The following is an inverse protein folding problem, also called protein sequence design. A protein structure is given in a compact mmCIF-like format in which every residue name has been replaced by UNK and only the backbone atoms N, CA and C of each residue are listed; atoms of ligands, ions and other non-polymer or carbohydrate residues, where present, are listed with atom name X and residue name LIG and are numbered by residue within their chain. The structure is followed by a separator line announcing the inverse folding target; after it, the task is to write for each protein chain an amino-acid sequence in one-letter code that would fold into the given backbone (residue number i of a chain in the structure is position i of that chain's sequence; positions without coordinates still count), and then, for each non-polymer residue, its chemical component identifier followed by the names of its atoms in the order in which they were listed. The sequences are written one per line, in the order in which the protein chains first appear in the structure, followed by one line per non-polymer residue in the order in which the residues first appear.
data_IF_824335782644
#
_entry.id   IF_824335782644
#
_cell.length_a   1.000
_cell.length_b   1.000
_cell.length_c   1.000
_cell.angle_alpha   90.00
_cell.angle_beta   90.00
_cell.angle_gamma   90.00
#
_symmetry.space_group_name_H-M   'P 1'
#
loop_
_entity.id
_entity.type
_entity.pdbx_description
1 polymer ?
#
# COMPACT_ATOMS: atom_id res chain seq x y z
N UNK A 1 0.05 12.42 25.43
CA UNK A 1 -0.84 12.54 24.94
C UNK A 1 -0.71 13.96 23.83
N UNK A 2 -1.08 13.84 22.56
CA UNK A 2 -1.73 15.22 21.59
C UNK A 2 -2.29 15.75 22.39
N UNK A 3 -2.38 17.34 22.80
CA UNK A 3 -3.17 17.97 23.38
C UNK A 3 -4.66 18.24 22.47
N UNK A 4 -4.55 17.96 21.34
CA UNK A 4 -5.49 18.12 20.17
C UNK A 4 -6.61 16.78 20.48
N UNK A 5 -8.10 17.18 20.58
CA UNK A 5 -8.70 16.48 19.87
C UNK A 5 -8.62 15.82 18.58
N UNK A 6 -8.25 14.11 18.26
CA UNK A 6 -8.38 13.70 16.91
C UNK A 6 -6.83 13.01 16.25
N UNK A 7 -6.15 13.35 17.09
CA UNK A 7 -4.90 13.00 17.14
C UNK A 7 -4.93 11.07 16.99
N UNK A 8 -4.37 10.26 15.70
CA UNK A 8 -4.74 9.09 15.52
C UNK A 8 -3.69 8.71 16.00
N UNK A 9 -2.48 8.48 16.65
CA UNK A 9 -1.46 8.52 16.89
C UNK A 9 -1.21 8.51 18.31
N UNK A 10 -0.58 7.35 19.64
CA UNK A 10 0.13 7.63 20.43
C UNK A 10 1.83 8.07 20.23
N UNK A 11 2.20 8.59 21.27
CA UNK A 11 3.48 8.86 21.20
C UNK A 11 4.79 8.50 22.31
N UNK A 12 5.31 7.85 21.95
CA UNK A 12 6.49 7.51 22.95
C UNK A 12 7.82 7.82 22.83
N UNK A 13 8.47 8.47 23.98
CA UNK A 13 9.72 8.96 23.33
C UNK A 13 10.95 7.67 24.68
N UNK A 14 12.01 7.42 23.69
CA UNK A 14 12.69 6.53 24.31
C UNK A 14 14.41 7.41 24.19
N UNK A 15 15.37 7.69 25.13
CA UNK A 15 15.94 8.89 25.65
C UNK A 15 17.60 7.69 25.52
N UNK A 16 17.78 7.33 24.60
CA UNK A 16 18.83 6.68 24.79
C UNK A 16 20.54 7.42 25.14
N UNK A 17 21.39 6.79 26.16
CA UNK A 17 22.73 7.84 25.95
C UNK A 17 23.64 7.36 24.96
N UNK A 18 24.77 7.45 25.31
CA UNK A 18 26.03 7.02 24.37
C UNK A 18 25.63 5.62 23.90
N UNK A 19 25.56 5.23 22.70
CA UNK A 19 25.20 3.85 21.80
C UNK A 19 26.46 3.00 21.49
N UNK A 20 26.89 2.28 22.09
CA UNK A 20 27.58 1.20 21.89
C UNK A 20 27.01 -0.25 21.51
N UNK A 21 27.72 -1.18 20.94
CA UNK A 21 27.60 -2.49 20.77
C UNK A 21 27.40 -2.80 19.53
N UNK A 22 27.31 -3.35 18.46
CA UNK A 22 27.72 -4.78 17.27
C UNK A 22 27.35 -3.39 15.91
N UNK A 23 28.12 -3.94 15.63
CA UNK A 23 28.08 -3.15 14.05
C UNK A 23 27.56 -4.07 13.10
N UNK A 24 26.54 -3.21 11.85
CA UNK A 24 25.85 -3.79 11.22
C UNK A 24 27.02 -4.13 10.06
N UNK A 25 27.64 -5.26 9.70
CA UNK A 25 28.27 -6.00 8.85
C UNK A 25 27.72 -5.20 7.49
N UNK A 26 29.45 -4.56 7.15
CA UNK A 26 29.54 -3.35 5.77
C UNK A 26 29.15 -2.72 6.48
N UNK A 27 29.34 -2.23 7.37
CA UNK A 27 28.60 -0.72 7.20
C UNK A 27 29.60 0.09 6.95
N UNK A 28 29.04 1.26 6.11
CA UNK A 28 30.10 2.05 4.94
C UNK A 28 31.04 3.25 5.79
N UNK A 29 30.34 3.51 6.94
CA UNK A 29 31.01 4.16 7.24
C UNK A 29 31.11 4.66 9.16
N UNK A 30 31.94 4.75 9.85
CA UNK A 30 32.24 5.30 11.45
C UNK A 30 31.19 6.12 12.33
N UNK A 31 30.28 5.46 12.65
CA UNK A 31 29.36 6.69 13.56
C UNK A 31 30.24 7.41 14.69
N UNK A 32 29.28 8.33 14.84
CA UNK A 32 30.07 9.02 16.00
C UNK A 32 30.07 8.46 17.82
N UNK A 33 29.28 7.73 17.70
CA UNK A 33 29.39 6.88 18.89
C UNK A 33 30.80 5.71 19.02
N UNK A 34 30.46 5.12 17.99
CA UNK A 34 31.54 3.88 17.94
C UNK A 34 33.02 4.71 17.31
N UNK A 35 33.43 6.04 16.97
CA UNK A 35 34.12 7.08 17.15
C UNK A 35 34.95 7.49 18.30
N UNK A 36 33.92 7.13 18.99
CA UNK A 36 34.44 7.48 20.49
C UNK A 36 35.35 6.14 21.02
N UNK A 37 35.97 5.06 20.49
CA UNK A 37 36.47 4.26 20.89
C UNK A 37 37.61 3.84 19.96
N UNK A 38 37.30 4.33 18.83
CA UNK A 38 38.27 3.93 18.37
C UNK A 38 39.78 4.55 17.93
N UNK A 39 39.45 5.84 19.12
CA UNK A 39 41.14 6.62 19.24
C UNK A 39 41.66 5.67 20.31
N UNK A 40 40.63 4.74 21.41
CA UNK A 40 41.78 3.84 22.07
C UNK A 40 42.34 2.35 21.07
N UNK A 41 41.78 1.98 19.90
CA UNK A 41 41.78 0.58 19.54
C UNK A 41 43.26 1.41 18.69
N UNK A 42 43.29 2.06 18.06
CA UNK A 42 44.44 2.62 17.00
C UNK A 42 45.63 3.52 17.75
N UNK A 43 45.26 3.83 19.10
CA UNK A 43 46.29 4.57 20.27
C UNK A 43 46.36 6.23 19.86
N UNK A 44 45.60 6.63 19.11
CA UNK A 44 45.40 8.39 18.58
C UNK A 44 45.27 8.46 20.12
N UNK A 45 44.26 8.14 20.73
CA UNK A 45 44.50 8.76 22.58
C UNK A 45 45.20 8.09 23.18
N UNK A 46 46.25 9.36 23.78
CA UNK A 46 47.21 8.50 24.85
C UNK A 46 47.28 8.41 26.06
N UNK A 47 46.17 9.31 26.63
CA UNK A 47 45.53 9.57 27.69
C UNK A 47 44.06 8.73 28.30
N UNK A 48 43.34 7.89 29.13
CA UNK A 48 42.28 7.86 29.24
C UNK A 48 41.85 8.92 29.69
N UNK A 49 40.67 9.22 29.36
CA UNK A 49 39.73 10.45 29.18
C UNK A 49 39.47 10.16 31.38
N UNK A 50 38.99 11.18 31.93
CA UNK A 50 38.88 11.01 33.17
C UNK A 50 37.70 11.16 33.54
N UNK A 51 36.66 10.74 33.14
CA UNK A 51 35.22 10.62 33.21
C UNK A 51 34.19 9.37 33.15
N UNK A 52 32.97 10.00 34.01
CA UNK A 52 31.74 9.04 33.12
C UNK A 52 31.08 9.12 32.52
N UNK A 53 30.57 8.47 31.67
CA UNK A 53 29.81 8.87 30.70
C UNK A 53 28.38 7.40 30.57
N UNK A 54 27.03 7.83 30.14
CA UNK A 54 25.87 6.55 30.34
C UNK A 54 26.00 6.22 29.09
N UNK A 55 25.86 4.83 28.76
CA UNK A 55 26.00 3.93 27.94
C UNK A 55 24.71 3.45 28.07
N UNK A 56 24.50 3.02 26.25
CA UNK A 56 23.89 1.80 26.61
C UNK A 56 23.58 1.31 25.17
N UNK A 57 23.65 -0.40 24.89
CA UNK A 57 23.39 -1.39 24.12
C UNK A 57 22.73 -0.97 22.97
N UNK A 58 23.01 -0.70 21.06
CA UNK A 58 22.58 -0.92 20.39
C UNK A 58 20.88 -1.74 20.07
N UNK A 59 21.65 -2.74 20.45
CA UNK A 59 20.18 -4.13 20.23
C UNK A 59 19.14 -3.29 21.36
N UNK A 60 19.84 -3.06 22.67
CA UNK A 60 18.32 -2.57 23.87
C UNK A 60 17.96 -1.91 23.59
N UNK A 61 18.44 -0.94 22.48
CA UNK A 61 17.82 0.55 22.30
C UNK A 61 16.95 0.48 21.12
N UNK A 62 17.25 -0.94 20.20
CA UNK A 62 16.59 -1.67 18.89
C UNK A 62 15.51 -2.49 19.24
N UNK A 63 15.36 -2.89 20.88
CA UNK A 63 14.63 -3.83 21.28
C UNK A 63 13.26 -3.11 21.90
N UNK A 64 14.10 -1.71 22.43
CA UNK A 64 12.95 -0.39 23.22
C UNK A 64 12.19 -0.01 22.57
N UNK A 65 12.58 0.23 20.99
CA UNK A 65 11.78 1.30 19.82
C UNK A 65 10.75 0.06 19.47
N UNK A 66 10.95 -1.47 19.24
CA UNK A 66 9.83 -2.59 18.78
C UNK A 66 8.94 -2.75 19.82
N UNK A 67 9.36 -3.04 21.86
CA UNK A 67 8.52 -2.72 22.71
C UNK A 67 7.24 -1.87 23.15
N UNK A 68 7.86 -0.64 22.69
CA UNK A 68 7.40 0.87 22.78
C UNK A 68 6.14 0.53 21.97
N UNK A 69 5.96 0.48 20.69
CA UNK A 69 5.50 0.07 19.55
C UNK A 69 4.25 -0.70 20.01
N UNK A 70 4.42 -1.62 20.43
CA UNK A 70 3.16 -3.23 20.74
C UNK A 70 2.82 -2.87 22.13
N UNK A 71 3.42 -2.15 23.34
CA UNK A 71 2.96 -2.00 24.14
C UNK A 71 2.03 -0.68 24.54
N UNK A 72 0.73 -0.45 25.55
CA UNK A 72 0.39 0.91 25.82
C UNK A 72 0.65 1.67 26.17
N UNK A 73 2.08 2.48 26.42
CA UNK A 73 2.90 3.04 27.00
C UNK A 73 2.92 4.62 26.54
N UNK A 74 2.07 4.89 25.66
CA UNK A 74 1.79 6.31 25.11
C UNK A 74 1.94 7.53 26.38
N UNK A 75 2.84 8.35 25.61
CA UNK A 75 2.36 9.57 26.72
C UNK A 75 4.25 9.30 27.28
N UNK A 76 4.30 8.41 27.61
CA UNK A 76 6.23 8.22 28.49
C UNK A 76 7.46 9.16 27.55
N UNK A 77 8.30 8.72 28.39
CA UNK A 77 9.73 8.43 28.78
C UNK A 77 10.37 8.31 29.17
N UNK A 78 11.22 6.74 28.31
CA UNK A 78 12.00 5.87 29.08
C UNK A 78 13.47 6.34 28.47
N UNK A 79 14.00 6.10 29.58
CA UNK A 79 15.57 6.23 29.47
C UNK A 79 16.41 4.87 29.41
N UNK A 80 16.99 4.84 28.44
CA UNK A 80 17.85 3.81 28.11
C UNK A 80 19.16 3.79 28.11
N UNK A 81 19.43 3.37 29.49
CA UNK A 81 21.18 2.79 30.22
C UNK A 81 21.43 1.54 30.54
N UNK A 82 22.29 1.23 29.92
CA UNK A 82 22.55 0.04 30.28
C UNK A 82 24.09 0.09 31.12
N UNK A 83 24.70 1.11 31.53
CA UNK A 83 25.47 1.46 32.62
C UNK A 83 26.50 2.94 32.33
N UNK A 84 26.63 3.32 33.91
CA UNK A 84 27.82 4.63 33.79
C UNK A 84 29.31 4.37 34.23
N UNK A 85 30.03 3.61 33.09
CA UNK A 85 31.26 3.61 33.34
C UNK A 85 32.08 3.98 33.42
N UNK A 86 33.84 4.18 34.11
CA UNK A 86 34.44 5.33 34.07
C UNK A 86 35.05 5.04 32.55
N UNK A 87 35.99 5.86 32.09
CA UNK A 87 36.79 5.48 30.64
C UNK A 87 37.93 4.77 30.97
N UNK A 88 38.24 4.29 32.46
CA UNK A 88 39.16 3.27 32.57
C UNK A 88 38.62 1.87 32.41
N UNK A 89 37.40 2.02 32.77
CA UNK A 89 37.26 0.19 32.74
C UNK A 89 36.49 0.29 31.20
N UNK A 90 36.05 1.28 30.30
CA UNK A 90 36.17 0.65 29.49
C UNK A 90 37.81 0.86 28.37
N UNK A 91 38.50 1.35 28.36
CA UNK A 91 40.26 1.26 28.25
C UNK A 91 40.28 -0.10 28.46
N UNK A 92 40.46 -1.08 29.70
CA UNK A 92 40.53 -2.25 30.49
C UNK A 92 39.65 -3.51 29.51
N UNK A 93 38.03 -2.71 29.00
CA UNK A 93 37.26 -3.91 28.05
C UNK A 93 37.85 -3.64 26.97
N UNK A 94 38.01 -2.69 26.33
CA UNK A 94 38.65 -2.86 25.23
C UNK A 94 40.00 -2.97 24.75
N UNK A 95 40.90 -3.38 25.68
CA UNK A 95 42.39 -3.95 25.64
C UNK A 95 41.73 -5.86 25.66
N UNK A 96 41.13 -6.11 26.60
CA UNK A 96 40.31 -7.75 26.55
C UNK A 96 39.84 -8.06 25.09
N UNK A 97 39.78 -6.97 24.33
CA UNK A 97 38.80 -7.39 23.47
C UNK A 97 39.20 -7.65 22.03
N UNK A 98 40.60 -6.80 22.28
CA UNK A 98 41.64 -6.57 21.05
C UNK A 98 42.47 -7.85 20.72
N UNK A 99 43.14 -7.97 19.37
CA UNK A 99 44.40 -8.89 19.40
C UNK A 99 45.48 -8.54 19.97
N UNK A 100 46.35 -9.47 20.61
CA UNK A 100 47.44 -9.15 21.58
C UNK A 100 47.97 -8.46 20.85
N UNK A 101 48.71 -8.29 19.23
CA UNK A 101 49.44 -7.22 18.94
C UNK A 101 48.68 -5.87 18.43
N UNK A 102 47.88 -5.42 19.41
CA UNK A 102 47.04 -4.25 19.28
C UNK A 102 46.72 -3.94 20.47
N UNK A 103 46.85 -4.56 21.63
CA UNK A 103 46.78 -4.29 23.15
C UNK A 103 47.59 -3.23 23.42
N UNK A 104 49.01 -3.40 22.87
CA UNK A 104 49.54 -2.32 23.75
C UNK A 104 49.54 -1.11 23.32
N UNK A 105 48.43 -0.69 21.79
CA UNK A 105 48.14 0.39 21.76
C UNK A 105 47.39 1.39 22.64
N UNK A 106 46.49 0.42 23.69
CA UNK A 106 45.71 1.09 24.29
C UNK A 106 46.24 1.78 25.57
N UNK A 107 45.88 3.20 26.17
CA UNK A 107 46.24 3.93 26.90
C UNK A 107 46.01 2.76 28.59
N UNK A 108 47.05 3.36 29.34
CA UNK A 108 46.77 2.99 30.80
C UNK A 108 46.84 3.98 31.60
N UNK A 109 47.43 5.03 31.42
CA UNK A 109 47.31 6.34 32.38
C UNK A 109 46.29 7.32 31.95
N UNK A 110 45.50 7.61 33.33
CA UNK A 110 44.42 8.16 33.41
C UNK A 110 45.12 9.67 33.43
N UNK A 111 44.02 10.50 32.62
CA UNK A 111 44.55 12.35 32.53
C UNK A 111 44.17 13.00 33.68
N UNK A 112 44.94 13.68 34.22
CA UNK A 112 44.71 14.41 35.40
C UNK A 112 43.95 15.39 35.49
N UNK A 113 43.69 16.22 33.60
CA UNK A 113 42.53 17.23 33.61
C UNK A 113 41.25 15.80 33.07
N UNK A 114 40.36 16.77 34.07
CA UNK A 114 38.88 16.23 33.97
C UNK A 114 37.96 16.23 32.83
N UNK A 115 37.23 15.38 32.44
CA UNK A 115 36.83 15.46 31.31
C UNK A 115 35.54 16.63 31.58
N UNK A 116 34.53 17.06 30.12
CA UNK A 116 34.04 17.98 30.36
C UNK A 116 32.76 17.46 30.86
N UNK A 117 31.75 18.64 32.01
CA UNK A 117 30.92 18.22 32.68
C UNK A 117 29.80 18.59 31.65
N UNK A 118 29.03 17.33 30.52
CA UNK A 118 28.13 16.66 29.58
C UNK A 118 26.88 17.19 30.20
N UNK A 119 26.75 16.15 30.94
CA UNK A 119 25.30 15.68 31.87
C UNK A 119 25.50 15.38 32.94
N UNK A 120 25.17 15.73 34.25
CA UNK A 120 25.01 14.77 35.21
C UNK A 120 26.17 15.43 36.06
N UNK A 121 26.64 14.42 37.44
CA UNK A 121 27.68 15.16 38.21
C UNK A 121 28.92 15.19 37.77
N UNK A 122 30.10 16.34 38.46
CA UNK A 122 31.32 16.61 37.58
C UNK A 122 32.20 14.87 37.75
N UNK A 123 33.13 15.03 36.61
CA UNK A 123 33.71 13.91 36.77
C UNK A 123 34.65 13.84 37.81
N UNK A 124 34.98 12.63 37.81
CA UNK A 124 34.92 11.19 37.77
C UNK A 124 33.74 10.58 38.34
N UNK A 125 32.72 11.16 38.63
CA UNK A 125 31.81 10.94 39.27
C UNK A 125 31.17 9.93 38.26
N UNK A 126 30.32 9.15 38.94
CA UNK A 126 29.64 7.95 37.99
C UNK A 126 27.64 8.85 37.70
N UNK A 127 27.17 8.71 36.88
CA UNK A 127 26.15 9.21 37.06
C UNK A 127 25.12 8.21 37.68
N UNK A 128 24.59 8.44 38.78
CA UNK A 128 22.83 8.24 39.32
C UNK A 128 21.69 8.32 37.99
N UNK A 129 21.10 6.70 38.05
CA UNK A 129 20.16 6.87 36.72
C UNK A 129 18.88 6.00 37.43
N UNK A 130 17.78 6.21 36.88
CA UNK A 130 16.70 5.26 37.19
C UNK A 130 15.92 4.57 36.36
N UNK A 131 16.47 3.26 35.63
CA UNK A 131 15.66 2.32 34.29
C UNK A 131 14.84 1.45 35.13
N UNK A 132 14.18 1.63 35.90
CA UNK A 132 13.51 0.76 36.68
C UNK A 132 11.90 0.88 35.87
N UNK A 133 11.14 1.71 35.27
CA UNK A 133 10.25 1.81 34.66
C UNK A 133 10.79 1.29 33.06
N UNK A 134 11.30 1.84 32.61
CA UNK A 134 12.17 1.04 31.10
C UNK A 134 12.13 -0.52 31.43
N UNK A 135 12.59 -1.07 32.11
CA UNK A 135 12.43 -2.39 32.55
C UNK A 135 11.04 -3.10 33.02
N UNK A 136 10.28 -2.65 34.17
CA UNK A 136 8.98 -3.23 33.96
C UNK A 136 7.79 -2.98 32.76
N UNK A 137 8.24 -1.46 32.06
CA UNK A 137 6.85 -1.39 31.39
C UNK A 137 7.35 -1.99 30.05
N UNK A 138 8.63 -1.73 29.49
CA UNK A 138 9.26 -2.53 28.19
C UNK A 138 10.32 -3.75 28.10
N UNK A 139 10.38 -4.09 29.24
CA UNK A 139 10.48 -5.61 29.29
C UNK A 139 11.78 -5.59 28.55
N UNK A 140 12.57 -4.29 28.94
CA UNK A 140 14.66 -4.39 28.47
C UNK A 140 15.03 -4.73 29.46
N UNK A 141 16.05 -5.49 29.63
CA UNK A 141 16.82 -6.02 30.38
C UNK A 141 18.44 -5.55 29.66
N UNK A 142 19.18 -4.97 30.28
CA UNK A 142 20.17 -4.20 29.61
C UNK A 142 21.14 -4.74 29.62
N UNK A 143 22.40 -5.21 28.59
CA UNK A 143 23.30 -5.60 28.48
C UNK A 143 24.41 -4.92 29.06
N UNK A 144 25.48 -6.10 29.80
CA UNK A 144 26.48 -5.50 30.58
C UNK A 144 27.45 -4.49 29.63
N UNK A 145 27.67 -3.55 30.11
CA UNK A 145 28.92 -2.74 29.47
C UNK A 145 29.78 -3.50 28.99
N UNK A 146 30.86 -4.44 29.44
CA UNK A 146 32.11 -5.04 29.22
C UNK A 146 31.39 -5.79 27.77
N UNK A 147 30.36 -6.17 27.78
CA UNK A 147 29.93 -6.82 26.29
C UNK A 147 29.57 -6.08 25.58
N UNK A 148 28.48 -4.66 25.50
CA UNK A 148 28.47 -3.12 24.81
C UNK A 148 30.07 -3.33 23.83
N UNK A 149 30.80 -2.93 24.58
CA UNK A 149 32.19 -2.67 24.19
C UNK A 149 32.93 -3.53 23.43
N UNK A 150 32.90 -4.67 23.79
CA UNK A 150 33.51 -5.85 23.39
C UNK A 150 32.83 -6.37 22.05
N UNK A 151 31.53 -6.35 22.11
CA UNK A 151 30.77 -6.92 20.55
C UNK A 151 31.46 -5.44 19.92
N UNK A 152 31.67 -4.26 20.34
CA UNK A 152 31.65 -3.19 19.11
C UNK A 152 32.08 -2.96 18.89
N UNK A 153 33.97 -3.40 19.37
CA UNK A 153 35.40 -3.48 18.79
C UNK A 153 35.52 -4.62 18.30
N UNK A 154 35.14 -6.25 18.61
CA UNK A 154 35.34 -7.04 17.51
C UNK A 154 34.41 -6.64 15.98
N UNK A 155 33.45 -6.08 16.12
CA UNK A 155 32.64 -6.18 14.50
C UNK A 155 33.50 -4.35 14.07
N UNK A 156 33.49 -3.42 15.01
CA UNK A 156 34.51 -2.78 13.93
C UNK A 156 35.60 -2.96 13.50
N UNK A 157 36.60 -4.05 14.02
CA UNK A 157 37.11 -4.78 13.20
C UNK A 157 37.38 -5.71 12.14
N UNK A 158 35.75 -6.59 12.33
CA UNK A 158 35.52 -6.85 11.36
C UNK A 158 34.99 -6.33 10.05
N UNK A 159 34.79 -5.27 10.32
CA UNK A 159 33.66 -4.42 9.23
C UNK A 159 35.36 -2.95 8.52
N UNK A 160 36.47 -3.45 9.28
CA UNK A 160 38.09 -2.55 8.37
C UNK A 160 37.85 -1.63 9.06
N UNK A 161 37.55 -0.83 10.17
CA UNK A 161 37.42 0.26 10.80
C UNK A 161 38.61 -0.20 11.60
N UNK A 162 39.74 0.21 12.14
CA UNK A 162 40.77 0.59 12.64
C UNK A 162 41.65 1.67 13.16
N UNK A 163 41.11 2.78 12.67
CA UNK A 163 41.48 4.06 12.58
C UNK A 163 40.67 5.20 13.07
N UNK A 164 41.26 6.00 13.88
CA UNK A 164 40.45 7.80 14.26
C UNK A 164 40.32 8.54 12.68
N UNK A 165 41.00 7.95 11.65
CA UNK A 165 40.92 9.08 10.43
C UNK A 165 39.73 8.54 10.10
N UNK A 166 39.57 7.22 9.71
CA UNK A 166 38.13 6.53 9.47
C UNK A 166 36.87 7.13 9.68
N UNK A 167 36.70 8.17 10.82
CA UNK A 167 35.92 8.78 11.00
C UNK A 167 35.82 10.08 10.18
N UNK A 168 34.42 10.36 9.47
CA UNK A 168 34.22 11.44 8.88
C UNK A 168 33.21 12.59 9.56
N UNK A 169 33.64 13.42 10.39
CA UNK A 169 32.19 14.12 11.03
C UNK A 169 30.70 14.81 10.10
N UNK A 170 29.94 14.32 10.84
CA UNK A 170 28.82 14.60 9.80
C UNK A 170 28.58 16.44 9.24
N UNK A 171 29.58 16.97 9.98
CA UNK A 171 29.49 18.26 9.63
C UNK A 171 30.14 18.58 8.24
N UNK A 172 30.63 17.81 7.65
CA UNK A 172 31.26 18.23 6.35
C UNK A 172 30.39 16.93 4.99
N UNK A 173 29.18 16.56 5.49
CA UNK A 173 28.20 16.01 4.87
C UNK A 173 27.05 17.33 4.60
N UNK A 174 26.87 18.13 3.68
CA UNK A 174 25.65 19.04 3.17
C UNK A 174 24.47 18.11 3.80
N UNK A 175 23.84 19.47 4.02
CA UNK A 175 22.29 19.00 4.33
C UNK A 175 21.31 18.34 3.37
N UNK A 176 21.94 18.70 1.85
CA UNK A 176 21.33 17.74 0.83
C UNK A 176 21.50 16.61 1.04
N UNK A 177 23.08 15.85 0.93
CA UNK A 177 23.40 15.00 1.05
C UNK A 177 22.61 13.70 2.07
N UNK A 178 22.31 14.82 3.48
CA UNK A 178 22.01 13.60 4.51
C UNK A 178 20.32 13.64 3.92
N UNK A 179 19.55 14.78 3.96
CA UNK A 179 17.82 14.44 3.21
C UNK A 179 18.05 13.03 2.17
N UNK A 180 18.62 13.26 0.94
CA UNK A 180 19.26 12.00 0.06
C UNK A 180 19.13 10.73 0.54
N UNK A 181 20.22 10.99 1.31
CA UNK A 181 20.71 9.43 2.01
C UNK A 181 19.36 8.95 2.44
N UNK A 182 18.56 9.35 3.38
CA UNK A 182 17.34 9.37 4.23
C UNK A 182 16.61 9.34 3.31
N UNK A 183 16.08 10.07 2.11
CA UNK A 183 14.97 9.71 0.95
C UNK A 183 15.53 8.86 -0.06
N UNK A 184 16.30 8.63 0.02
CA UNK A 184 16.66 7.16 -1.19
C UNK A 184 16.61 5.56 -0.02
N UNK A 185 17.06 5.71 0.84
CA UNK A 185 16.62 4.71 1.64
C UNK A 185 15.36 4.47 2.47
N UNK A 186 14.28 5.60 2.29
CA UNK A 186 12.64 5.91 2.61
C UNK A 186 12.06 5.15 1.54
N UNK A 187 12.55 5.74 0.21
CA UNK A 187 12.35 5.32 -1.08
C UNK A 187 12.17 4.00 -1.95
N UNK A 188 13.05 3.37 -1.48
CA UNK A 188 13.08 2.15 -1.32
C UNK A 188 12.64 1.11 -0.99
N UNK A 189 12.55 1.25 0.86
CA UNK A 189 11.28 0.79 1.50
C UNK A 189 10.32 1.31 0.93
N UNK A 190 9.55 2.31 0.73
CA UNK A 190 8.60 2.55 -0.21
C UNK A 190 8.41 1.39 -1.23
N UNK A 191 9.46 1.85 -2.48
CA UNK A 191 8.88 1.02 -3.46
C UNK A 191 9.37 -0.28 -3.23
N UNK A 192 9.56 -1.12 -2.29
CA UNK A 192 9.58 -2.58 -2.21
C UNK A 192 8.02 -2.45 -1.47
N UNK A 193 7.79 -1.98 -0.52
CA UNK A 193 6.25 -2.14 0.31
C UNK A 193 5.33 -2.19 -0.90
N UNK A 194 5.08 -1.05 -1.66
CA UNK A 194 4.41 -0.57 -2.54
C UNK A 194 4.68 -1.89 -3.70
N UNK A 195 5.70 -2.25 -4.09
CA UNK A 195 5.74 -3.73 -5.14
C UNK A 195 5.00 -4.99 -4.56
N UNK A 196 5.55 -4.94 -3.20
CA UNK A 196 4.93 -6.31 -2.26
C UNK A 196 3.22 -6.03 -2.45
N UNK A 197 2.71 -5.20 -1.53
CA UNK A 197 1.49 -4.76 -1.40
C UNK A 197 0.72 -4.96 -3.51
N UNK A 198 0.61 -4.15 -4.14
CA UNK A 198 0.29 -4.92 -5.29
C UNK A 198 0.61 -6.37 -5.92
N UNK A 199 1.33 -6.56 -5.70
CA UNK A 199 1.67 -8.32 -6.49
C UNK A 199 0.75 -9.10 -4.80
N UNK A 200 0.62 -8.36 -3.34
CA UNK A 200 -0.97 -9.30 -2.66
C UNK A 200 -2.19 -8.86 -3.14
N UNK A 201 -2.23 -7.75 -3.22
CA UNK A 201 -3.87 -7.50 -4.37
C UNK A 201 -4.04 -8.22 -5.37
N UNK A 202 -3.44 -8.33 -6.70
CA UNK A 202 -3.39 -8.89 -7.44
C UNK A 202 -3.37 -10.53 -7.52
N UNK A 203 -2.70 -11.17 -6.37
CA UNK A 203 -3.26 -12.62 -6.09
C UNK A 203 -3.93 -12.60 -5.25
N UNK A 204 -4.56 -11.85 -4.72
CA UNK A 204 -6.12 -11.94 -3.45
C UNK A 204 -7.04 -11.36 -4.90
N UNK A 205 -7.17 -10.46 -5.62
CA UNK A 205 -7.98 -11.20 -6.49
C UNK A 205 -8.24 -11.82 -7.35
N UNK A 206 -7.48 -12.59 -7.76
CA UNK A 206 -7.16 -13.96 -8.59
C UNK A 206 -7.65 -14.84 -7.73
N UNK A 207 -7.79 -14.74 -6.25
CA UNK A 207 -7.96 -15.74 -5.85
C UNK A 207 -9.46 -15.78 -5.40
N UNK A 208 -9.93 -14.55 -5.66
CA UNK A 208 -11.34 -14.23 -5.29
C UNK A 208 -12.53 -15.19 -6.41
N UNK A 209 -11.50 -14.82 -7.70
CA UNK A 209 -12.15 -15.22 -9.24
C UNK A 209 -12.50 -17.08 -8.57
N UNK A 210 -10.68 -17.56 -8.75
CA UNK A 210 -11.04 -19.62 -8.39
C UNK A 210 -12.46 -19.69 -7.32
N UNK A 211 -12.04 -18.63 -5.94
CA UNK A 211 -13.44 -19.20 -5.41
C UNK A 211 -14.43 -19.05 -5.40
N UNK A 212 -15.08 -18.13 -6.61
CA UNK A 212 -16.36 -17.67 -6.66
C UNK A 212 -16.25 -19.14 -7.81
N UNK A 213 -15.46 -19.81 -9.09
CA UNK A 213 -15.88 -20.44 -9.54
C UNK A 213 -15.32 -22.08 -9.04
N UNK A 214 -15.85 -22.67 -8.07
CA UNK A 214 -15.77 -23.68 -7.00
C UNK A 214 -14.40 -24.71 -6.96
N UNK A 215 -13.42 -24.35 -7.67
CA UNK A 215 -12.22 -24.90 -8.26
C UNK A 215 -11.14 -25.20 -6.44
N UNK A 216 -11.87 -25.81 -5.50
CA UNK A 216 -11.50 -26.66 -4.15
C UNK A 216 -10.57 -27.50 -4.22
N UNK A 217 -10.45 -28.18 -5.35
CA UNK A 217 -9.41 -29.36 -5.46
C UNK A 217 -7.77 -28.48 -5.26
N UNK A 218 -7.85 -26.95 -6.19
CA UNK A 218 -7.20 -26.54 -6.88
C UNK A 218 -6.51 -25.52 -5.20
N UNK A 219 -7.90 -25.04 -5.08
CA UNK A 219 -7.27 -24.07 -3.71
C UNK A 219 -6.45 -24.85 -2.71
N UNK A 220 -7.04 -26.02 -2.10
CA UNK A 220 -6.01 -26.84 -1.54
C UNK A 220 -4.94 -27.06 -1.22
N UNK A 221 -4.36 -27.59 -2.38
CA UNK A 221 -3.29 -27.75 -3.22
C UNK A 221 -2.15 -26.58 -2.98
N UNK A 222 -2.69 -25.02 -3.58
CA UNK A 222 -1.63 -24.18 -3.28
C UNK A 222 -1.75 -23.92 -2.35
N UNK A 223 -2.61 -23.59 -1.64
CA UNK A 223 -2.69 -23.07 0.16
C UNK A 223 -1.43 -24.15 1.27
N UNK A 224 -1.62 -25.46 0.65
CA UNK A 224 -0.86 -26.33 1.12
C UNK A 224 0.82 -26.09 0.67
N UNK A 225 0.63 -25.66 -0.67
CA UNK A 225 2.29 -25.73 -1.42
C UNK A 225 2.86 -24.32 -0.75
N UNK A 226 1.64 -22.96 -0.60
CA UNK A 226 2.10 -21.64 0.01
C UNK A 226 2.48 -21.56 1.53
N UNK A 227 2.09 -22.53 2.00
CA UNK A 227 2.28 -22.62 3.54
C UNK A 227 3.76 -23.30 3.84
N UNK A 228 3.72 -24.32 3.03
CA UNK A 228 5.04 -24.80 3.26
C UNK A 228 6.51 -24.30 2.78
N UNK A 229 5.74 -23.81 1.51
CA UNK A 229 6.89 -22.98 1.09
C UNK A 229 7.45 -21.41 1.52
N UNK A 230 6.32 -20.65 2.37
CA UNK A 230 6.73 -19.95 3.37
C UNK A 230 7.63 -20.20 4.81
N UNK A 231 7.17 -21.49 5.23
CA UNK A 231 7.89 -22.41 6.25
C UNK A 231 9.46 -22.25 5.78
N UNK A 232 9.57 -22.69 4.60
CA UNK A 232 10.96 -23.14 4.05
C UNK A 232 12.19 -21.98 3.57
N UNK A 233 11.40 -20.93 2.97
CA UNK A 233 12.15 -19.88 2.48
C UNK A 233 12.61 -19.04 3.88
N UNK A 234 11.56 -18.87 4.85
CA UNK A 234 12.09 -17.80 5.59
C UNK A 234 13.13 -18.24 7.12
N UNK A 235 12.87 -19.69 7.28
CA UNK A 235 13.81 -20.32 7.98
C UNK A 235 15.42 -20.41 7.42
N UNK A 236 15.90 -19.14 8.00
CA UNK A 236 17.49 -18.97 7.44
C UNK A 236 18.19 -20.23 8.64
N UNK A 237 18.35 -21.05 8.38
CA UNK A 237 19.03 -22.21 9.47
C UNK A 237 20.38 -21.45 9.52
N UNK A 238 20.86 -21.41 10.84
CA UNK A 238 21.28 -20.09 11.43
C UNK A 238 23.21 -20.81 10.63
N UNK A 239 23.00 -21.92 10.45
CA UNK A 239 24.78 -22.45 9.61
C UNK A 239 24.24 -23.56 8.45
N UNK A 240 24.73 -22.62 7.30
CA UNK A 240 25.72 -23.26 6.00
C UNK A 240 26.27 -21.98 5.36
N UNK A 241 27.34 -22.28 5.17
CA UNK A 241 28.85 -21.58 4.27
C UNK A 241 28.42 -22.50 3.46
N UNK A 242 27.12 -23.19 3.01
CA UNK A 242 27.40 -23.88 0.96
C UNK A 242 26.40 -23.38 0.39
N UNK A 243 27.30 -22.48 -0.78
CA UNK A 243 26.64 -21.37 -1.27
C UNK A 243 25.37 -22.21 -2.75
N UNK A 244 25.94 -23.39 -2.54
CA UNK A 244 25.29 -24.64 -3.33
C UNK A 244 23.82 -24.90 -2.78
N UNK A 245 23.35 -24.96 -2.07
CA UNK A 245 22.40 -25.23 -1.27
C UNK A 245 20.93 -23.86 -1.76
N UNK A 246 21.89 -23.03 -1.32
CA UNK A 246 20.76 -21.77 -1.52
C UNK A 246 20.13 -21.58 -3.18
N UNK A 247 21.35 -21.79 -3.60
CA UNK A 247 20.99 -21.70 -5.07
C UNK A 247 19.66 -22.57 -5.76
N UNK A 248 20.22 -23.78 -4.85
CA UNK A 248 18.96 -24.70 -5.48
C UNK A 248 17.83 -24.51 -4.89
N UNK A 249 17.97 -24.18 -3.39
CA UNK A 249 16.70 -23.81 -3.00
C UNK A 249 15.66 -22.99 -3.60
N UNK A 250 16.60 -21.69 -4.01
CA UNK A 250 15.70 -20.37 -4.62
C UNK A 250 15.17 -20.57 -6.35
N UNK A 251 16.30 -21.79 -6.98
CA UNK A 251 15.65 -22.41 -8.24
C UNK A 251 13.79 -23.31 -8.06
N UNK A 252 14.59 -24.17 -6.68
CA UNK A 252 12.99 -24.56 -6.14
C UNK A 252 11.84 -23.73 -6.56
N UNK A 253 11.97 -22.73 -5.40
CA UNK A 253 10.93 -21.79 -4.84
C UNK A 253 10.84 -21.12 -6.53
N UNK A 254 11.70 -20.41 -7.21
CA UNK A 254 11.23 -19.79 -8.49
C UNK A 254 10.53 -21.01 -9.67
N UNK A 255 10.69 -22.39 -9.42
CA UNK A 255 10.04 -23.26 -10.41
C UNK A 255 8.48 -23.47 -9.68
N UNK A 256 8.29 -23.67 -8.21
CA UNK A 256 7.36 -23.20 -7.88
C UNK A 256 6.02 -22.22 -7.93
N UNK A 257 7.16 -21.25 -8.08
CA UNK A 257 6.06 -20.19 -8.36
C UNK A 257 5.67 -19.72 -9.51
N UNK A 258 6.26 -20.19 -10.79
CA UNK A 258 6.16 -20.01 -12.46
C UNK A 258 5.20 -21.43 -12.43
N UNK A 259 5.40 -22.81 -11.97
CA UNK A 259 4.29 -23.90 -12.33
C UNK A 259 3.16 -23.63 -11.83
N UNK A 260 2.66 -22.97 -10.36
CA UNK A 260 1.72 -23.38 -9.43
C UNK A 260 1.18 -21.98 -9.62
N UNK A 261 1.70 -20.84 -9.20
CA UNK A 261 0.99 -19.86 -8.83
C UNK A 261 0.74 -18.88 -10.04
N UNK A 262 1.97 -18.83 -10.98
CA UNK A 262 1.84 -17.82 -11.90
C UNK A 262 0.61 -18.55 -12.99
N UNK A 263 1.09 -20.24 -13.15
CA UNK A 263 -0.31 -21.29 -13.90
C UNK A 263 -1.87 -20.72 -13.27
N UNK A 264 -1.94 -20.60 -11.96
CA UNK A 264 -3.00 -20.80 -11.65
C UNK A 264 -3.86 -19.05 -11.72
N UNK A 265 -3.09 -18.12 -11.95
CA UNK A 265 -2.94 -16.82 -12.05
C UNK A 265 -3.50 -16.82 -13.44
N UNK A 266 -2.64 -17.30 -13.95
CA UNK A 266 -3.56 -16.92 -15.51
C UNK A 266 -4.88 -17.63 -15.69
N UNK A 267 -5.09 -19.00 -15.29
CA UNK A 267 -6.61 -19.30 -15.18
C UNK A 267 -7.08 -18.40 -14.39
N UNK A 268 -7.21 -17.84 -13.57
CA UNK A 268 -7.91 -17.11 -13.01
C UNK A 268 -7.93 -15.77 -13.74
N UNK A 269 -7.32 -14.98 -14.51
CA UNK A 269 -7.39 -13.87 -15.28
C UNK A 269 -8.30 -14.45 -16.62
N UNK A 270 -7.77 -15.76 -17.41
CA UNK A 270 -8.79 -16.21 -18.30
C UNK A 270 -10.36 -16.41 -18.21
N UNK A 271 -10.70 -16.43 -16.40
CA UNK A 271 -11.92 -17.20 -16.30
C UNK A 271 -12.68 -15.64 -15.72
N UNK A 272 -11.71 -14.73 -15.33
CA UNK A 272 -12.48 -12.97 -15.72
C UNK A 272 -12.70 -12.40 -16.68
N UNK A 273 -12.11 -13.33 -17.49
CA UNK A 273 -12.14 -12.44 -18.75
C UNK A 273 -13.11 -13.11 -19.63
N UNK A 274 -13.63 -14.39 -19.22
CA UNK A 274 -14.88 -14.98 -19.91
C UNK A 274 -15.59 -14.37 -19.23
N UNK A 275 -15.89 -14.25 -17.57
CA UNK A 275 -17.14 -13.51 -16.76
C UNK A 275 -17.35 -12.48 -17.89
N UNK A 276 -16.52 -11.39 -17.60
CA UNK A 276 -16.53 -9.86 -18.56
C UNK A 276 -17.35 -10.10 -19.89
N UNK A 277 -16.74 -10.76 -21.10
CA UNK A 277 -17.09 -11.07 -22.45
C UNK A 277 -18.76 -11.79 -21.81
N UNK A 278 -19.22 -12.29 -21.17
CA UNK A 278 -20.59 -12.79 -20.74
C UNK A 278 -21.60 -11.56 -20.44
N UNK A 279 -21.26 -10.69 -19.83
CA UNK A 279 -21.58 -9.89 -18.91
C UNK A 279 -22.08 -8.74 -20.12
N UNK A 280 -20.94 -8.48 -20.78
CA UNK A 280 -20.91 -7.93 -21.93
C UNK A 280 -21.67 -8.39 -22.93
N UNK A 281 -21.95 -9.37 -23.01
CA UNK A 281 -23.19 -10.28 -24.15
C UNK A 281 -24.61 -10.22 -23.44
N UNK A 282 -24.78 -10.46 -22.62
CA UNK A 282 -26.19 -10.18 -21.37
C UNK A 282 -26.21 -9.14 -21.30
N UNK A 283 -25.76 -7.73 -21.49
CA UNK A 283 -25.81 -6.06 -21.82
C UNK A 283 -26.58 -6.04 -23.22
N UNK A 284 -26.03 -6.30 -24.27
CA UNK A 284 -26.17 -6.54 -25.65
C UNK A 284 -27.72 -6.91 -25.84
N UNK A 285 -27.73 -8.38 -25.09
CA UNK A 285 -28.77 -8.60 -25.42
C UNK A 285 -30.14 -8.35 -24.82
N UNK A 286 -30.01 -7.76 -23.62
CA UNK A 286 -30.80 -6.77 -22.82
C UNK A 286 -31.20 -5.59 -24.00
N UNK A 287 -30.10 -4.81 -24.47
CA UNK A 287 -30.27 -3.82 -25.50
C UNK A 287 -30.97 -3.93 -26.33
N UNK A 288 -30.85 -5.12 -27.26
CA UNK A 288 -31.86 -5.54 -28.25
C UNK A 288 -33.45 -5.85 -27.92
N UNK A 289 -33.04 -6.52 -26.74
CA UNK A 289 -34.57 -7.04 -26.43
C UNK A 289 -35.73 -5.65 -25.64
N UNK A 290 -34.63 -4.55 -25.31
CA UNK A 290 -35.68 -3.28 -25.23
C UNK A 290 -35.81 -2.24 -26.32
N UNK A 291 -34.84 -2.64 -27.61
CA UNK A 291 -35.20 -2.50 -28.86
C UNK A 291 -36.53 -3.09 -29.65
N UNK A 292 -36.47 -4.51 -29.71
CA UNK A 292 -37.86 -5.30 -29.98
C UNK A 292 -38.82 -4.53 -29.48
N UNK A 293 -38.86 -4.50 -28.09
CA UNK A 293 -40.21 -4.09 -27.31
C UNK A 293 -40.38 -2.84 -27.91
N UNK A 294 -39.88 -1.35 -28.09
CA UNK A 294 -40.24 -0.60 -28.34
C UNK A 294 -40.53 -0.51 -29.95
N UNK A 295 -40.06 -1.50 -30.91
CA UNK A 295 -40.61 -1.09 -32.49
C UNK A 295 -41.67 -2.08 -32.23
N UNK A 296 -41.95 -3.22 -31.43
CA UNK A 296 -43.18 -3.67 -31.13
C UNK A 296 -44.62 -2.76 -30.80
N UNK A 297 -44.43 -1.72 -29.70
CA UNK A 297 -44.87 -1.10 -29.12
C UNK A 297 -45.41 0.50 -30.12
N UNK A 298 -44.51 0.69 -31.57
CA UNK A 298 -44.18 1.35 -32.34
C UNK A 298 -45.66 1.09 -33.53
N UNK A 299 -45.59 -0.70 -33.84
CA UNK A 299 -46.23 -1.25 -34.59
C UNK A 299 -47.31 -0.83 -33.91
N UNK A 300 -47.69 -1.54 -33.15
CA UNK A 300 -49.27 -1.38 -32.14
C UNK A 300 -49.81 -0.01 -32.26
N UNK A 301 -48.99 0.95 -32.11
CA UNK A 301 -49.47 2.17 -32.11
C UNK A 301 -49.98 3.01 -33.52
N UNK A 302 -49.16 2.53 -34.26
CA UNK A 302 -49.30 2.59 -35.97
C UNK A 302 -50.43 1.96 -36.69
N UNK A 303 -50.74 0.65 -35.89
CA UNK A 303 -52.00 -0.59 -36.43
C UNK A 303 -52.94 0.70 -36.15
N UNK A 304 -53.30 0.87 -34.50
CA UNK A 304 -54.19 1.64 -33.73
C UNK A 304 -54.27 3.04 -34.80
N UNK A 305 -53.48 3.77 -35.34
CA UNK A 305 -53.74 4.81 -36.59
C UNK A 305 -54.29 4.45 -37.47
N UNK A 306 -53.89 3.35 -38.21
CA UNK A 306 -54.39 3.03 -39.50
C UNK A 306 -55.90 2.58 -39.13
N UNK A 307 -56.27 1.71 -38.12
CA UNK A 307 -57.84 1.33 -37.85
C UNK A 307 -58.50 2.79 -37.55
N UNK A 308 -58.44 3.33 -37.16
CA UNK A 308 -59.24 4.86 -36.62
C UNK A 308 -59.13 5.68 -38.27
N UNK A 309 -57.86 6.10 -39.08
CA UNK A 309 -58.08 6.54 -40.49
C UNK A 309 -59.04 5.42 -41.34
N UNK A 310 -59.02 4.56 -41.23
CA UNK A 310 -60.08 3.85 -41.76
C UNK A 310 -61.48 3.66 -41.66
N UNK A 311 -61.52 4.15 -40.04
CA UNK A 311 -63.12 4.28 -39.91
C UNK A 311 -63.48 5.84 -40.30
N UNK A 312 -62.52 6.55 -40.38
CA UNK A 312 -63.10 8.06 -40.42
C UNK A 312 -62.84 7.87 -42.23
N UNK A 313 -62.30 7.54 -43.18
CA UNK A 313 -62.83 7.10 -44.24
C UNK A 313 -64.20 6.61 -44.85
N UNK A 314 -64.40 5.63 -44.07
CA UNK A 314 -66.02 4.94 -43.83
C UNK A 314 -67.21 5.46 -43.52
N UNK A 315 -66.58 6.53 -42.53
CA UNK A 315 -67.48 7.44 -42.26
C UNK A 315 -67.75 8.44 -43.32
N UNK A 316 -66.25 9.17 -44.47
CA UNK A 316 -66.50 10.07 -44.73
C UNK A 316 -67.20 9.63 -46.60
N UNK A 317 -66.90 8.51 -46.52
CA UNK A 317 -67.67 7.73 -47.75
C UNK A 317 -68.71 7.56 -47.54
N UNK A 318 -69.29 7.39 -46.02
CA UNK A 318 -71.12 7.24 -45.77
C UNK A 318 -71.55 8.69 -46.07
N UNK A 319 -70.87 9.95 -46.10
CA UNK A 319 -71.51 11.33 -46.12
C UNK A 319 -71.48 11.65 -47.30
N UNK A 320 -70.46 11.35 -48.55
CA UNK A 320 -70.50 10.90 -50.22
C UNK A 320 -71.47 11.07 -50.46
N UNK A 321 -71.66 9.30 -49.86
CA UNK A 321 -73.06 8.93 -50.79
C UNK A 321 -74.49 9.78 -49.91
N UNK A 322 -74.70 10.10 -49.08
CA UNK A 322 -75.54 10.61 -48.82
C UNK A 322 -75.59 11.89 -49.28
N UNK A 323 -74.61 12.82 -49.71
CA UNK A 323 -75.00 14.09 -50.29
C UNK A 323 -75.24 13.89 -52.20
N UNK A 324 -74.52 12.51 -52.70
CA UNK A 324 -74.38 12.36 -53.84
C UNK A 324 -75.99 12.04 -53.91
N UNK A 325 -77.02 11.24 -52.88
CA UNK A 325 -78.61 11.11 -53.05
C UNK A 325 -79.06 11.94 -52.74
N UNK A 326 -78.71 13.25 -51.99
CA UNK A 326 -79.43 14.56 -51.77
C UNK A 326 -80.02 15.45 -53.18
N UNK A 327 -77.81 15.49 -53.55
CA UNK A 327 -77.72 15.83 -55.01
C UNK A 327 -79.23 15.42 -56.03
N UNK A 328 -78.82 14.12 -56.11
CA UNK A 328 -79.99 12.94 -57.22
C UNK A 328 -81.31 13.94 -56.70
N UNK A 329 -81.85 13.81 -55.92
CA UNK A 329 -83.05 14.02 -55.64
C UNK A 329 -83.07 15.66 -56.07
N UNK A 330 -82.61 16.79 -55.53
CA UNK A 330 -82.56 17.97 -55.99
C UNK A 330 -82.38 18.24 -57.70
N UNK A 331 -81.68 17.66 -58.09
CA UNK A 331 -81.33 17.11 -59.69
C UNK A 331 -82.99 16.96 -60.28
N UNK A 332 -83.59 15.39 -59.56
CA UNK A 332 -85.13 15.34 -59.77
C UNK A 332 -85.59 16.48 -59.66
N UNK A 333 -85.96 17.07 -58.59
CA UNK A 333 -86.83 18.43 -58.32
C UNK A 333 -86.78 19.47 -59.52
N UNK A 334 -85.77 19.81 -59.94
CA UNK A 334 -85.12 20.88 -60.91
C UNK A 334 -85.73 20.50 -62.46
N UNK A 335 -85.34 19.30 -62.60
CA UNK A 335 -86.35 18.35 -63.82
C UNK A 335 -87.61 18.48 -63.76
N UNK A 336 -88.16 17.97 -62.58
CA UNK A 336 -89.42 18.49 -62.41
C UNK A 336 -90.31 19.93 -62.68
N UNK A 337 -89.62 20.56 -61.73
CA UNK A 337 -89.84 22.15 -62.40
C UNK A 337 -89.61 22.39 -63.37
N UNK A 338 -88.63 21.81 -64.41
CA UNK A 338 -88.57 22.33 -65.85
C UNK A 338 -89.79 22.13 -66.73
N UNK A 339 -90.28 20.78 -66.29
CA UNK A 339 -90.99 20.28 -66.76
C UNK A 339 -92.43 20.38 -66.87
N UNK A 340 -93.14 21.48 -64.98
CA UNK A 340 -93.77 22.00 -65.17
C UNK A 340 -94.11 23.22 -65.66
N UNK A 341 -93.47 24.06 -65.80
CA UNK A 341 -92.46 25.50 -66.01
C UNK A 341 -92.94 25.40 -67.87
N UNK A 342 -92.35 23.96 -68.13
CA UNK A 342 -92.69 23.77 -69.96
C UNK A 342 -94.18 23.53 -70.22
N UNK A 343 -94.73 23.24 -69.04
CA UNK A 343 -96.22 22.76 -69.46
C UNK A 343 -97.36 23.94 -68.99
N UNK A 344 -96.76 24.72 -68.32
CA UNK A 344 -97.31 25.85 -68.18
C UNK A 344 -96.83 26.98 -69.00
N UNK A 345 -95.76 27.11 -69.61
CA UNK A 345 -95.49 27.99 -71.19
C UNK A 345 -96.47 27.64 -71.76
N UNK A 346 -96.87 26.00 -72.31
CA UNK A 346 -98.11 25.45 -73.11
C UNK A 346 -99.11 26.47 -73.32
N UNK A 347 -99.37 26.21 -71.71
CA UNK A 347 -101.07 26.45 -71.53
C UNK A 347 -101.14 27.94 -71.78
N UNK A 348 -100.26 29.26 -71.21
CA UNK A 348 -100.09 30.16 -71.86
C UNK A 348 -100.10 30.55 -73.61
N UNK A 349 -99.33 29.78 -74.49
CA UNK A 349 -99.66 29.94 -75.68
C UNK A 349 -100.48 29.23 -76.20
N UNK A 350 -101.37 28.27 -75.90
CA UNK A 350 -102.72 27.93 -76.23
C UNK A 350 -103.87 28.83 -75.99
N UNK A 351 -103.51 30.10 -75.29
CA UNK A 351 -104.75 30.49 -74.23
C UNK A 351 -104.56 32.22 -75.10
N UNK A 352 -103.53 32.39 -76.10
CA UNK A 352 -103.91 33.58 -76.96
C UNK A 352 -104.68 33.63 -78.21
N UNK A 353 -105.59 34.24 -78.69
CA UNK A 353 -106.17 34.35 -79.38
C UNK A 353 -105.37 34.86 -80.47
N UNK A 354 -105.74 33.73 -81.81
CA UNK A 354 -105.28 33.88 -82.97
C UNK A 354 -105.36 35.08 -83.59
N UNK A 355 -104.59 36.52 -83.64
CA UNK A 355 -104.77 37.52 -84.71
C UNK A 355 -103.79 37.55 -85.67
#
# INVERSE_FOLDING_TARGET
MSKEPGCPFGLTVLLPTLIWGPMIPGQPHLNTSASALVGYVDGSIQEIENACKTVVDVRDVAKAHVEAIRRDVAGRRFLLIGGSPHFKEVANYIRDALPEDMKAKVPTKVSEKLGPTVLGPPPPLSVAYDVAPTEKLLGIHFTPVREQVRSMVQTMLENGFSSAEQYVPDRNRTRQELVSARSETADLARRLSNRRWRMTLHLESGWDVLRKHHERWLLSVAFHAFGAARQVVWRRTPDSRDDRTSRGRVAAWQWLWRKKVVSLWRRATGLSQRDRLREDQEAQLGHHRSSIWELQECVERLHGRRVDINSLLQSERARVQELESELGSCQGQVKELQRTLKELLRAAVSGLPRA
#
